data_IF_971416534258
#
_entry.id   IF_971416534258
#
_cell.length_a   1.000
_cell.length_b   1.000
_cell.length_c   1.000
_cell.angle_alpha   90.00
_cell.angle_beta   90.00
_cell.angle_gamma   90.00
#
_symmetry.space_group_name_H-M   'P 1'
#
loop_
_entity.id
_entity.type
_entity.pdbx_description
1 polymer ?
#
# COMPACT_ATOMS: atom_id res chain seq x y z
N UNK A 1 26.77 -33.82 36.94
CA UNK A 1 26.70 -32.20 35.85
C UNK A 1 25.90 -32.07 34.95
N UNK A 2 25.02 -30.94 35.12
CA UNK A 2 23.94 -30.46 34.26
C UNK A 2 24.48 -29.58 33.33
N UNK A 3 24.11 -30.17 32.01
CA UNK A 3 24.61 -30.02 30.87
C UNK A 3 24.36 -28.16 30.78
N UNK A 4 24.92 -27.21 30.46
CA UNK A 4 24.83 -26.14 30.67
C UNK A 4 24.74 -25.29 28.90
N UNK A 5 22.97 -25.64 28.58
CA UNK A 5 22.63 -24.83 27.28
C UNK A 5 23.72 -23.58 26.97
N UNK A 6 23.60 -23.81 25.68
CA UNK A 6 24.85 -22.45 24.90
C UNK A 6 24.08 -21.12 25.27
N UNK A 7 24.57 -19.89 25.98
CA UNK A 7 24.38 -19.08 26.36
C UNK A 7 23.47 -17.94 24.98
N UNK A 8 23.77 -18.92 23.92
CA UNK A 8 22.95 -18.24 22.64
C UNK A 8 21.56 -18.23 22.60
N UNK A 9 21.01 -19.45 22.93
CA UNK A 9 19.64 -19.55 23.01
C UNK A 9 18.87 -18.78 24.33
N UNK A 10 19.30 -18.31 25.05
CA UNK A 10 18.87 -17.82 26.05
C UNK A 10 18.74 -16.10 26.36
N UNK A 11 19.28 -15.97 25.06
CA UNK A 11 19.35 -14.49 24.60
C UNK A 11 18.48 -14.40 23.78
N UNK A 12 18.35 -15.25 22.96
CA UNK A 12 16.87 -15.68 21.56
C UNK A 12 15.89 -15.38 22.42
N UNK A 13 15.38 -16.15 23.27
CA UNK A 13 14.28 -16.05 24.01
C UNK A 13 13.60 -15.19 25.14
N UNK A 14 14.76 -14.26 25.25
CA UNK A 14 14.99 -13.22 25.88
C UNK A 14 14.51 -12.15 25.15
N UNK A 15 15.78 -11.84 24.27
CA UNK A 15 15.11 -11.04 23.29
C UNK A 15 13.89 -10.61 22.45
N UNK A 16 13.11 -12.15 21.77
CA UNK A 16 11.27 -11.93 21.99
C UNK A 16 10.46 -12.09 22.69
N UNK A 17 11.45 -11.52 24.12
CA UNK A 17 10.09 -11.12 24.86
C UNK A 17 10.09 -9.60 25.00
N UNK A 18 11.20 -9.46 24.66
CA UNK A 18 11.40 -7.51 24.85
C UNK A 18 10.93 -6.90 23.19
N UNK A 19 10.97 -7.79 22.72
CA UNK A 19 10.75 -6.96 21.00
C UNK A 19 9.47 -7.36 20.60
N UNK A 20 8.49 -6.59 21.83
CA UNK A 20 7.03 -6.19 21.45
C UNK A 20 6.88 -4.74 21.08
N UNK A 21 7.10 -4.87 19.27
CA UNK A 21 6.77 -3.26 18.75
C UNK A 21 5.79 -2.68 20.48
N UNK A 22 6.14 -1.36 20.61
CA UNK A 22 4.91 -0.60 21.86
C UNK A 22 4.46 0.27 21.13
N UNK A 23 4.10 0.09 19.79
CA UNK A 23 3.56 1.20 18.43
C UNK A 23 3.16 0.54 17.36
N UNK A 24 1.89 -0.56 17.48
CA UNK A 24 1.56 -1.25 16.14
C UNK A 24 0.09 -0.86 16.03
N UNK A 25 -0.02 -1.35 14.83
CA UNK A 25 -1.71 -0.54 14.13
C UNK A 25 -2.71 -1.33 14.91
N UNK A 26 -3.42 -0.61 15.61
CA UNK A 26 -4.85 -1.14 16.07
C UNK A 26 -5.11 -2.52 15.76
N UNK A 27 -5.36 -3.67 16.84
CA UNK A 27 -5.43 -5.08 16.51
C UNK A 27 -4.43 -5.55 15.26
N UNK A 28 -3.79 -5.29 15.45
CA UNK A 28 -2.24 -6.02 14.81
C UNK A 28 -1.54 -6.25 15.41
N UNK A 29 -1.71 -7.54 16.63
CA UNK A 29 -0.68 -7.88 17.42
C UNK A 29 -0.35 -9.19 17.11
N UNK A 30 -1.01 -10.22 16.02
CA UNK A 30 -0.20 -11.39 16.47
C UNK A 30 1.29 -11.74 16.21
N UNK A 31 1.52 -12.84 16.34
CA UNK A 31 2.76 -13.44 16.02
C UNK A 31 2.87 -13.42 14.59
N UNK A 32 4.67 -13.08 14.21
CA UNK A 32 5.02 -13.21 12.67
C UNK A 32 4.13 -15.11 11.71
N UNK A 33 4.88 -15.79 13.22
CA UNK A 33 4.81 -16.82 12.66
C UNK A 33 3.07 -17.17 12.28
N UNK A 34 2.49 -16.52 12.80
CA UNK A 34 0.86 -16.90 12.79
C UNK A 34 -0.14 -16.23 12.14
N UNK A 35 0.93 -15.04 11.60
CA UNK A 35 -0.07 -14.08 10.90
C UNK A 35 -0.64 -14.72 9.41
N UNK A 36 -1.72 -13.92 8.92
CA UNK A 36 -1.89 -14.36 7.69
C UNK A 36 -1.55 -13.41 6.70
N UNK A 37 -1.43 -11.89 7.47
CA UNK A 37 -1.19 -10.82 7.14
C UNK A 37 0.11 -9.70 7.83
N UNK A 38 1.08 -9.44 6.73
CA UNK A 38 2.23 -8.84 7.55
C UNK A 38 1.92 -7.13 7.11
N UNK A 39 1.91 -6.24 7.64
CA UNK A 39 1.54 -5.12 7.87
C UNK A 39 3.12 -4.53 7.73
N UNK A 40 3.68 -3.65 6.92
CA UNK A 40 4.84 -2.96 7.50
C UNK A 40 4.87 -1.53 6.60
N UNK A 41 5.43 -0.32 7.03
CA UNK A 41 6.00 0.70 6.52
C UNK A 41 7.20 0.87 5.79
N UNK A 42 6.77 1.97 4.62
CA UNK A 42 8.34 2.11 3.38
C UNK A 42 8.03 3.45 3.80
N UNK A 43 9.03 4.52 4.78
CA UNK A 43 8.92 5.63 5.08
C UNK A 43 10.18 6.62 3.82
N UNK A 44 9.93 6.24 2.44
CA UNK A 44 10.53 7.34 1.58
C UNK A 44 9.71 8.37 1.34
N UNK A 45 10.45 9.19 0.39
CA UNK A 45 9.49 10.42 -0.16
C UNK A 45 10.73 11.12 -1.18
N UNK A 46 12.05 10.81 -1.41
CA UNK A 46 13.15 11.59 -1.88
C UNK A 46 12.67 11.84 -3.09
N UNK A 47 11.53 11.57 -3.73
CA UNK A 47 11.18 11.67 -5.23
C UNK A 47 10.24 12.60 -5.46
N UNK A 48 9.70 12.97 -4.30
CA UNK A 48 8.58 13.78 -3.71
C UNK A 48 8.58 15.26 -4.72
N UNK A 49 7.79 15.45 -6.02
CA UNK A 49 7.85 16.69 -6.53
C UNK A 49 7.39 18.16 -6.16
N UNK A 50 6.00 17.92 -4.81
CA UNK A 50 5.46 19.39 -4.36
C UNK A 50 5.80 19.30 -2.75
N UNK A 51 5.26 18.35 -2.56
CA UNK A 51 4.89 18.41 -0.59
C UNK A 51 5.80 17.14 0.18
N UNK A 52 6.74 17.27 0.44
CA UNK A 52 7.18 16.23 0.80
C UNK A 52 6.41 16.27 2.58
N UNK A 53 6.79 14.69 2.89
CA UNK A 53 6.24 14.60 4.50
C UNK A 53 5.33 12.99 4.70
N UNK A 54 5.46 12.01 3.14
CA UNK A 54 4.92 11.27 3.26
C UNK A 54 5.72 10.09 3.68
N UNK A 55 6.95 10.01 3.94
CA UNK A 55 7.71 9.36 4.68
C UNK A 55 7.37 9.27 6.64
N UNK A 56 6.34 10.08 6.77
CA UNK A 56 5.88 10.29 8.24
C UNK A 56 4.52 9.22 8.11
N UNK A 57 3.91 8.89 7.25
CA UNK A 57 2.16 8.27 7.49
C UNK A 57 2.64 6.97 7.83
N UNK A 58 3.54 5.72 8.06
CA UNK A 58 3.56 4.84 8.58
C UNK A 58 3.53 5.30 10.28
N UNK A 59 4.37 5.94 11.06
CA UNK A 59 4.12 6.00 11.97
C UNK A 59 2.70 6.98 12.57
N UNK A 60 2.62 7.77 11.86
CA UNK A 60 1.43 8.28 12.04
C UNK A 60 -0.25 7.79 12.16
N UNK A 61 -0.11 6.51 11.14
CA UNK A 61 -1.30 5.51 10.95
C UNK A 61 -1.33 5.04 12.48
N UNK A 62 0.03 4.19 12.82
CA UNK A 62 0.02 3.49 13.70
C UNK A 62 -0.17 4.37 15.41
N UNK A 63 0.19 5.82 15.44
CA UNK A 63 -0.04 5.91 16.64
C UNK A 63 -1.75 6.87 16.52
N UNK A 64 -2.48 7.11 15.75
CA UNK A 64 -4.19 7.83 15.46
C UNK A 64 -4.60 6.49 15.27
N UNK A 65 -4.37 5.17 15.04
CA UNK A 65 -5.20 3.92 15.00
C UNK A 65 -5.94 3.79 16.27
N UNK A 66 -5.48 4.41 17.57
CA UNK A 66 -5.79 3.85 18.62
C UNK A 66 -7.05 4.72 19.04
N UNK A 67 -7.44 6.00 18.05
CA UNK A 67 -8.43 6.83 17.74
C UNK A 67 -9.51 6.02 17.35
N UNK A 68 -9.33 4.85 16.60
CA UNK A 68 -10.54 4.33 16.08
C UNK A 68 -11.15 3.17 16.82
N UNK A 69 -11.90 2.15 16.93
CA UNK A 69 -12.41 1.09 16.63
C UNK A 69 -11.76 -0.04 16.23
N UNK A 70 -11.75 -1.07 16.59
CA UNK A 70 -11.06 -2.36 15.98
C UNK A 70 -12.16 -3.14 15.04
N UNK A 71 -13.74 -3.08 15.55
CA UNK A 71 -14.96 -3.38 15.26
C UNK A 71 -15.10 -2.57 13.64
N UNK A 72 -15.93 -3.00 12.82
CA UNK A 72 -16.14 -2.48 11.49
C UNK A 72 -17.71 -2.46 11.65
N UNK A 73 -18.45 -1.64 11.37
CA UNK A 73 -19.85 -1.62 11.50
C UNK A 73 -20.14 -1.76 9.89
N UNK A 74 -19.49 -1.63 9.31
CA UNK A 74 -19.64 -1.85 7.57
C UNK A 74 -19.50 -3.34 7.12
N UNK A 75 -19.16 -4.09 7.84
CA UNK A 75 -18.37 -5.23 7.36
C UNK A 75 -18.88 -6.40 8.65
N UNK A 76 -19.05 -5.89 9.48
CA UNK A 76 -19.64 -6.70 10.74
C UNK A 76 -18.53 -7.78 11.11
N UNK A 77 -17.13 -6.79 11.40
CA UNK A 77 -16.00 -8.00 11.80
C UNK A 77 -15.58 -7.26 12.81
N UNK A 78 -14.44 -7.79 12.92
CA UNK A 78 -13.30 -6.71 13.97
C UNK A 78 -11.72 -7.46 13.91
N UNK A 79 -11.22 -6.57 14.21
CA UNK A 79 -9.73 -6.88 13.95
C UNK A 79 -9.30 -7.40 14.73
N UNK A 80 -9.77 -7.55 15.98
CA UNK A 80 -9.21 -8.64 16.90
C UNK A 80 -8.91 -10.07 16.74
N UNK A 81 -10.09 -10.41 15.93
CA UNK A 81 -10.70 -11.52 15.13
C UNK A 81 -9.14 -12.04 13.56
N UNK A 82 -8.54 -11.22 13.32
CA UNK A 82 -7.83 -10.94 12.36
C UNK A 82 -6.10 -11.40 12.77
N UNK A 83 -5.03 -12.34 11.92
CA UNK A 83 -3.95 -12.89 12.40
C UNK A 83 -3.35 -12.02 11.16
N UNK A 84 -2.76 -10.74 12.41
CA UNK A 84 -2.42 -9.56 11.29
C UNK A 84 -0.57 -9.34 12.24
N UNK A 85 0.29 -9.25 11.71
CA UNK A 85 1.88 -9.21 12.41
C UNK A 85 1.84 -7.51 12.01
N UNK A 86 1.96 -6.78 12.82
CA UNK A 86 2.38 -5.10 12.22
C UNK A 86 4.46 -5.09 12.77
N UNK A 87 4.82 -5.60 11.81
CA UNK A 87 6.65 -5.56 11.31
C UNK A 87 6.79 -4.11 11.44
N UNK A 88 6.35 -2.83 11.88
CA UNK A 88 6.90 -1.50 11.88
C UNK A 88 7.42 -0.77 10.81
N UNK A 89 7.88 0.48 10.52
CA UNK A 89 8.47 0.68 9.55
C UNK A 89 10.13 0.26 9.29
N UNK A 90 10.45 0.24 7.75
CA UNK A 90 11.23 -0.47 7.57
C UNK A 90 12.70 0.69 7.49
N UNK A 91 14.10 -0.03 7.41
CA UNK A 91 14.68 1.01 7.96
C UNK A 91 15.41 1.22 6.17
N UNK A 92 15.14 2.24 5.62
CA UNK A 92 15.37 2.25 4.35
C UNK A 92 16.57 3.39 3.75
N UNK A 93 17.23 2.61 3.08
CA UNK A 93 18.56 3.77 2.51
C UNK A 93 18.14 5.53 1.97
N UNK A 94 19.31 6.29 2.45
CA UNK A 94 18.74 7.56 2.35
C UNK A 94 19.18 8.12 1.11
N UNK A 95 18.19 8.25 0.21
CA UNK A 95 18.56 9.06 -1.20
C UNK A 95 19.17 8.29 -2.32
N UNK A 96 18.87 6.84 -2.10
CA UNK A 96 19.01 6.13 -3.49
C UNK A 96 17.68 5.28 -3.59
N UNK A 97 17.03 5.43 -4.45
CA UNK A 97 15.73 5.06 -4.73
C UNK A 97 15.74 3.30 -5.05
N UNK A 98 16.84 2.82 -5.87
CA UNK A 98 16.80 1.30 -5.98
C UNK A 98 17.11 0.65 -5.03
N UNK A 99 18.09 1.01 -4.01
CA UNK A 99 18.65 0.35 -2.84
C UNK A 99 17.08 0.34 -2.15
N UNK A 100 16.24 2.15 -1.84
CA UNK A 100 14.93 1.66 -1.34
C UNK A 100 14.15 0.40 -1.76
N UNK A 101 14.15 0.83 -3.18
CA UNK A 101 13.37 -0.08 -3.80
C UNK A 101 13.51 -1.86 -3.38
N UNK A 102 14.76 -2.01 -3.51
CA UNK A 102 15.68 -3.43 -3.10
C UNK A 102 15.77 -4.04 -1.83
N UNK A 103 15.57 -2.69 -0.63
CA UNK A 103 14.86 -3.33 0.40
C UNK A 103 13.72 -3.71 0.67
N UNK A 104 12.63 -3.20 0.18
CA UNK A 104 11.60 -3.11 0.18
C UNK A 104 10.91 -4.42 -0.40
N UNK A 105 11.39 -5.01 -1.83
CA UNK A 105 11.26 -6.25 -2.18
C UNK A 105 11.86 -7.56 -1.98
N UNK A 106 12.99 -7.34 -1.11
CA UNK A 106 13.42 -8.67 -0.14
C UNK A 106 12.62 -8.61 0.78
N UNK A 107 11.63 -7.31 1.40
CA UNK A 107 11.01 -7.61 2.79
C UNK A 107 9.44 -8.27 2.08
N UNK A 108 9.03 -7.83 0.49
CA UNK A 108 7.69 -8.45 0.36
C UNK A 108 8.10 -10.13 -0.16
N UNK A 109 9.10 -10.04 -0.62
CA UNK A 109 9.80 -11.30 -1.59
C UNK A 109 9.71 -12.55 -0.47
N UNK A 110 9.88 -12.57 0.69
CA UNK A 110 10.25 -13.07 1.93
C UNK A 110 8.65 -13.20 3.02
N UNK A 111 8.06 -12.26 2.76
CA UNK A 111 6.76 -12.21 2.87
C UNK A 111 5.89 -13.20 2.25
N UNK A 112 6.02 -13.02 1.19
CA UNK A 112 5.24 -14.11 -0.34
C UNK A 112 5.99 -15.40 0.04
N UNK A 113 7.33 -15.70 0.58
CA UNK A 113 7.62 -16.98 0.25
C UNK A 113 7.17 -17.77 1.51
N UNK A 114 6.74 -16.98 2.83
CA UNK A 114 6.58 -17.26 3.59
C UNK A 114 4.48 -17.16 3.64
N UNK A 115 4.11 -17.54 2.16
CA UNK A 115 3.08 -17.64 2.29
C UNK A 115 2.19 -16.71 2.87
N UNK A 116 2.05 -15.22 3.37
CA UNK A 116 1.46 -14.43 3.94
C UNK A 116 1.35 -13.37 2.75
N UNK A 117 0.57 -12.55 3.40
CA UNK A 117 0.02 -11.62 2.74
C UNK A 117 0.90 -10.13 2.79
N UNK A 118 1.66 -9.39 2.16
CA UNK A 118 2.51 -8.16 2.56
C UNK A 118 1.66 -6.88 2.23
N UNK A 119 0.83 -6.05 3.28
CA UNK A 119 0.40 -5.01 3.22
C UNK A 119 0.93 -3.97 3.75
N UNK A 120 1.74 -3.07 2.47
CA UNK A 120 2.97 -1.99 2.95
C UNK A 120 1.87 -0.60 2.96
N UNK A 121 2.27 0.06 4.30
CA UNK A 121 1.89 1.67 4.17
C UNK A 121 2.90 2.49 3.67
N UNK A 122 2.72 3.04 2.41
CA UNK A 122 3.82 3.78 1.97
C UNK A 122 3.89 4.98 2.27
N UNK A 123 5.31 5.43 1.88
CA UNK A 123 5.16 6.57 1.94
C UNK A 123 5.28 7.21 0.12
N UNK A 124 5.77 8.14 -0.77
CA UNK A 124 5.88 8.46 -2.11
C UNK A 124 5.20 7.08 -2.37
N UNK A 125 4.67 7.06 -3.91
CA UNK A 125 3.59 6.16 -4.87
C UNK A 125 5.02 4.95 -5.06
N UNK A 126 6.40 5.84 -5.30
CA UNK A 126 7.42 4.62 -6.11
C UNK A 126 7.79 3.66 -5.41
N UNK A 127 7.36 3.35 -4.25
CA UNK A 127 7.91 2.27 -2.94
C UNK A 127 6.51 1.56 -3.55
N UNK A 128 5.72 1.41 -4.18
CA UNK A 128 4.78 0.38 -4.66
C UNK A 128 5.47 -0.54 -5.88
N UNK A 129 6.66 -0.32 -6.33
CA UNK A 129 7.26 -0.99 -7.72
C UNK A 129 8.21 -2.00 -6.95
N UNK A 130 9.25 -1.73 -5.52
CA UNK A 130 9.83 -2.51 -5.11
C UNK A 130 9.06 -4.41 -4.72
N UNK A 131 7.86 -3.95 -4.34
CA UNK A 131 6.78 -4.89 -3.76
C UNK A 131 6.43 -5.34 -4.94
N UNK A 132 6.17 -4.65 -5.93
CA UNK A 132 5.50 -5.23 -7.46
C UNK A 132 6.46 -6.06 -8.14
N UNK A 133 7.86 -5.52 -7.65
CA UNK A 133 9.05 -6.60 -8.54
C UNK A 133 9.06 -7.54 -8.13
N UNK A 134 8.75 -7.95 -6.23
CA UNK A 134 8.78 -9.40 -5.57
C UNK A 134 7.30 -9.73 -6.26
N UNK A 135 6.21 -9.65 -6.27
CA UNK A 135 5.37 -10.12 -6.51
C UNK A 135 5.12 -11.03 -8.42
N UNK A 136 5.99 -9.61 -8.93
CA UNK A 136 5.85 -10.62 -10.40
C UNK A 136 6.47 -11.41 -10.53
N UNK A 137 7.79 -11.25 -9.59
CA UNK A 137 8.47 -12.74 -9.95
C UNK A 137 8.30 -14.19 -9.49
N UNK A 138 6.72 -14.21 -8.40
CA UNK A 138 6.74 -15.33 -8.21
C UNK A 138 5.14 -15.16 -8.89
N UNK A 139 4.41 -14.15 -9.22
CA UNK A 139 3.40 -14.32 -10.15
C UNK A 139 3.59 -13.84 -11.77
N UNK A 140 3.94 -14.54 -12.34
CA UNK A 140 4.04 -14.38 -13.66
C UNK A 140 2.44 -13.44 -14.50
N UNK A 141 1.58 -13.90 -13.78
CA UNK A 141 0.02 -13.37 -14.83
C UNK A 141 -0.54 -12.61 -13.46
N UNK A 142 0.42 -11.75 -12.81
CA UNK A 142 0.09 -10.58 -12.16
C UNK A 142 -0.58 -9.66 -12.62
N UNK A 143 -2.06 -9.12 -12.44
CA UNK A 143 -2.21 -8.09 -12.25
C UNK A 143 -2.30 -7.03 -11.07
N UNK A 144 -2.33 -5.88 -11.77
CA UNK A 144 -2.27 -4.27 -10.74
C UNK A 144 -3.51 -3.05 -10.92
N UNK A 145 -4.34 -3.70 -9.78
CA UNK A 145 -5.39 -2.49 -9.67
C UNK A 145 -4.74 -1.34 -9.05
N UNK A 146 -5.07 -0.33 -9.60
CA UNK A 146 -4.36 1.46 -9.38
C UNK A 146 -5.50 2.17 -8.98
N UNK A 147 -5.72 2.66 -8.01
CA UNK A 147 -6.47 3.74 -7.69
C UNK A 147 -6.02 5.49 -7.18
N UNK A 148 -5.72 6.04 -7.82
CA UNK A 148 -5.23 7.06 -7.97
C UNK A 148 -5.85 8.52 -8.69
N UNK A 149 -5.23 9.78 -8.08
CA UNK A 149 -5.81 11.06 -8.93
C UNK A 149 -4.60 10.92 -10.47
N UNK A 150 -3.70 10.48 -10.33
CA UNK A 150 -2.27 10.80 -11.19
C UNK A 150 -2.20 9.40 -11.72
N UNK A 151 -2.06 10.02 -13.06
CA UNK A 151 -1.66 8.75 -14.37
C UNK A 151 -0.28 7.95 -13.55
N UNK A 152 0.82 8.62 -13.24
CA UNK A 152 1.92 8.05 -12.89
C UNK A 152 2.94 7.06 -13.79
N UNK A 153 2.43 7.37 -15.55
CA UNK A 153 3.05 6.89 -16.40
C UNK A 153 4.24 7.75 -16.95
N UNK A 154 4.77 8.53 -15.97
CA UNK A 154 5.75 9.39 -17.05
C UNK A 154 6.98 8.44 -17.52
N UNK A 155 7.49 8.67 -18.54
CA UNK A 155 8.82 7.64 -18.95
C UNK A 155 10.06 8.88 -18.08
N UNK A 156 10.10 9.64 -17.32
CA UNK A 156 10.90 9.97 -16.34
C UNK A 156 10.63 11.12 -15.56
N UNK A 157 11.42 11.83 -14.70
CA UNK A 157 10.58 13.00 -14.42
C UNK A 157 11.42 13.88 -14.15
N UNK A 158 12.00 14.73 -14.88
CA UNK A 158 13.09 15.89 -14.64
C UNK A 158 14.52 14.92 -14.45
N UNK A 159 14.16 13.63 -15.61
CA UNK A 159 15.35 13.47 -15.51
C UNK A 159 15.75 11.89 -15.01
N UNK A 160 14.43 11.75 -14.12
CA UNK A 160 14.72 10.15 -13.30
C UNK A 160 13.59 9.81 -13.33
N UNK A 161 14.15 8.45 -13.84
CA UNK A 161 13.00 7.39 -14.25
C UNK A 161 12.38 6.37 -13.14
N UNK A 162 13.23 6.69 -11.50
CA UNK A 162 12.79 6.19 -10.83
C UNK A 162 12.38 7.13 -9.52
N UNK A 163 10.78 7.77 -9.86
CA UNK A 163 9.86 8.70 -8.99
C UNK A 163 9.04 8.24 -9.03
N UNK A 164 7.81 8.84 -8.37
CA UNK A 164 6.76 8.52 -7.49
C UNK A 164 5.45 8.92 -8.69
N UNK A 165 6.03 9.81 -9.78
CA UNK A 165 5.30 9.88 -11.30
C UNK A 165 5.51 8.90 -12.19
N UNK A 166 6.38 7.91 -11.56
CA UNK A 166 6.79 6.93 -13.00
C UNK A 166 6.34 5.68 -12.45
N UNK A 167 5.85 5.43 -11.53
CA UNK A 167 5.90 4.20 -10.47
C UNK A 167 4.84 3.51 -11.76
N UNK A 168 4.41 3.72 -12.14
CA UNK A 168 2.57 2.72 -12.85
C UNK A 168 3.38 2.48 -14.29
N UNK A 169 4.90 3.82 -14.80
CA UNK A 169 5.25 2.99 -16.49
C UNK A 169 6.22 2.10 -15.97
N UNK A 170 6.82 2.15 -14.95
CA UNK A 170 7.87 0.95 -14.56
C UNK A 170 7.35 0.06 -13.99
N UNK A 171 6.17 -0.19 -13.45
CA UNK A 171 5.01 -0.99 -13.43
C UNK A 171 4.75 -1.90 -14.73
N UNK A 172 4.45 -1.26 -15.64
CA UNK A 172 4.12 -1.90 -17.10
C UNK A 172 5.47 -1.88 -17.55
N UNK A 173 6.63 -1.75 -17.40
CA UNK A 173 7.78 -2.47 -17.87
C UNK A 173 7.97 -3.54 -17.48
N UNK A 174 7.54 -3.92 -16.82
CA UNK A 174 7.66 -5.85 -15.75
C UNK A 174 6.41 -6.47 -16.40
N UNK A 175 5.44 -5.86 -16.29
CA UNK A 175 3.96 -6.81 -16.75
C UNK A 175 3.27 -6.58 -18.30
N UNK A 176 3.75 -5.55 -19.23
CA UNK A 176 3.51 -5.24 -20.47
C UNK A 176 1.67 -5.10 -20.40
N UNK A 177 1.45 -4.84 -21.43
CA UNK A 177 -0.22 -4.63 -21.72
C UNK A 177 -1.44 -5.65 -20.60
N UNK A 178 -2.12 -5.08 -20.82
CA UNK A 178 -3.95 -5.77 -20.17
C UNK A 178 -3.13 -6.25 -18.99
N UNK A 179 -2.24 -5.51 -18.54
CA UNK A 179 -2.43 -6.17 -16.71
C UNK A 179 -2.07 -4.79 -15.52
N UNK A 180 -2.53 -3.51 -16.13
CA UNK A 180 -3.03 -2.67 -15.57
C UNK A 180 -4.14 -2.06 -15.37
N UNK A 181 -5.05 -1.92 -14.64
CA UNK A 181 -6.35 -1.08 -14.38
C UNK A 181 -6.30 -0.08 -13.29
N UNK A 182 -6.20 1.20 -14.45
CA UNK A 182 -6.41 2.91 -13.55
C UNK A 182 -7.91 3.03 -13.45
N UNK A 183 -7.78 3.63 -11.95
CA UNK A 183 -9.24 4.24 -11.58
C UNK A 183 -8.90 5.49 -11.07
N UNK A 184 -10.02 6.63 -11.69
CA UNK A 184 -9.88 7.89 -10.38
C UNK A 184 -8.98 8.93 -11.28
N UNK A 185 -8.22 8.80 -12.10
CA UNK A 185 -7.07 9.09 -13.14
C UNK A 185 -7.92 10.67 -13.18
N UNK A 186 -7.30 11.40 -12.68
CA UNK A 186 -7.98 13.10 -13.44
C UNK A 186 -6.76 13.89 -13.86
N UNK A 187 -5.78 13.63 -13.41
CA UNK A 187 -4.21 14.57 -13.40
C UNK A 187 -3.08 13.68 -14.02
N UNK A 188 -2.12 14.15 -15.25
CA UNK A 188 -1.14 13.91 -15.66
C UNK A 188 -0.44 15.03 -16.95
N UNK A 189 0.18 14.62 -17.79
CA UNK A 189 0.49 15.27 -18.97
C UNK A 189 -0.40 14.28 -20.23
N UNK A 190 -0.39 15.37 -21.00
CA UNK A 190 -1.37 14.71 -22.30
C UNK A 190 -0.36 13.76 -22.50
N UNK A 191 0.62 13.89 -22.82
CA UNK A 191 1.15 12.41 -23.78
C UNK A 191 1.03 10.77 -22.72
N UNK A 192 1.07 11.30 -21.45
CA UNK A 192 0.51 10.26 -20.35
C UNK A 192 -1.13 9.55 -20.48
N UNK A 193 -1.98 10.47 -20.72
CA UNK A 193 -3.07 10.37 -21.19
C UNK A 193 -2.97 9.42 -22.05
N UNK A 194 -2.72 10.10 -23.30
CA UNK A 194 -2.81 9.77 -24.93
C UNK A 194 -2.20 8.26 -25.05
N UNK A 195 -0.96 8.01 -24.19
CA UNK A 195 0.08 6.58 -23.60
C UNK A 195 -1.33 5.54 -23.28
N UNK A 196 -2.00 6.17 -22.29
CA UNK A 196 -2.87 5.27 -21.00
C UNK A 196 -4.27 5.01 -22.62
N UNK A 197 -4.65 5.61 -23.56
CA UNK A 197 -5.84 5.60 -24.07
C UNK A 197 -5.33 4.61 -25.34
N UNK A 198 -4.36 4.59 -25.89
CA UNK A 198 -3.77 3.80 -26.50
C UNK A 198 -3.70 2.13 -26.40
N UNK A 199 -4.05 1.95 -25.66
CA UNK A 199 -4.04 0.37 -24.69
C UNK A 199 -3.00 -0.14 -24.06
N UNK A 200 -2.74 0.74 -23.97
CA UNK A 200 -0.97 0.11 -22.57
C UNK A 200 -1.79 -0.20 -21.43
N UNK A 201 -2.70 0.32 -20.75
CA UNK A 201 -3.60 0.54 -19.72
C UNK A 201 -5.17 0.07 -20.03
N UNK A 202 -5.81 -0.60 -18.97
CA UNK A 202 -7.27 -0.67 -18.82
C UNK A 202 -7.37 0.82 -18.04
N UNK A 203 -7.93 1.70 -18.92
CA UNK A 203 -8.04 2.98 -18.06
C UNK A 203 -9.67 4.11 -18.04
N UNK A 204 -9.74 3.94 -16.87
CA UNK A 204 -10.88 4.56 -16.13
C UNK A 204 -10.95 5.46 -15.93
N UNK A 205 -10.95 7.02 -16.19
CA UNK A 205 -10.38 8.40 -15.81
C UNK A 205 -11.84 8.68 -14.59
N UNK A 206 -11.39 9.55 -13.96
CA UNK A 206 -12.54 10.57 -12.90
C UNK A 206 -13.36 9.60 -11.73
N UNK A 207 -13.63 8.54 -12.28
CA UNK A 207 -14.65 7.97 -10.98
C UNK A 207 -14.03 6.89 -10.77
N UNK A 208 -14.59 5.84 -10.32
CA UNK A 208 -14.46 4.63 -9.52
C UNK A 208 -15.53 4.05 -10.01
N UNK A 209 -16.73 4.71 -10.55
CA UNK A 209 -18.00 3.54 -11.13
C UNK A 209 -17.58 2.19 -12.04
N UNK A 210 -17.20 1.98 -13.03
CA UNK A 210 -16.39 0.87 -13.21
C UNK A 210 -15.60 -0.33 -13.04
N UNK A 211 -15.37 0.27 -11.83
CA UNK A 211 -14.24 -0.61 -11.01
C UNK A 211 -15.01 -2.37 -10.67
N UNK A 212 -16.39 -2.37 -9.92
CA UNK A 212 -16.89 -3.41 -9.72
C UNK A 212 -17.16 -4.41 -11.72
N UNK A 213 -17.02 -3.14 -12.53
CA UNK A 213 -17.22 -4.22 -13.72
C UNK A 213 -16.30 -5.12 -13.70
N UNK A 214 -15.09 -5.03 -13.63
CA UNK A 214 -13.79 -6.02 -13.92
C UNK A 214 -13.55 -6.76 -13.31
N UNK A 215 -13.94 -6.71 -12.16
CA UNK A 215 -13.61 -7.91 -10.69
C UNK A 215 -13.96 -9.01 -11.28
N UNK A 216 -14.98 -9.83 -11.46
CA UNK A 216 -15.35 -10.54 -12.73
C UNK A 216 -14.12 -11.52 -13.86
N UNK A 217 -13.55 -10.31 -14.13
CA UNK A 217 -12.49 -10.44 -15.51
C UNK A 217 -11.45 -11.32 -14.63
N UNK A 218 -10.74 -10.46 -13.54
CA UNK A 218 -10.11 -10.71 -12.48
C UNK A 218 -9.73 -11.81 -11.45
N UNK A 219 -11.37 -12.19 -11.13
CA UNK A 219 -11.31 -13.43 -10.90
C UNK A 219 -10.65 -14.29 -11.06
N UNK A 220 -9.62 -15.03 -9.72
CA UNK A 220 -8.76 -16.30 -9.78
C UNK A 220 -7.59 -15.56 -10.42
N UNK A 221 -7.01 -14.36 -10.86
CA UNK A 221 -6.17 -13.85 -11.37
C UNK A 221 -5.16 -13.35 -10.16
N UNK A 222 -3.87 -13.67 -9.48
CA UNK A 222 -3.13 -12.91 -8.60
C UNK A 222 -3.27 -11.30 -8.93
N UNK A 223 -3.47 -10.55 -8.20
CA UNK A 223 -3.60 -9.39 -8.17
C UNK A 223 -2.92 -8.70 -6.92
N UNK A 224 -2.53 -7.64 -7.61
CA UNK A 224 -1.59 -6.39 -6.61
C UNK A 224 -2.62 -5.46 -6.27
N UNK A 225 -2.80 -4.53 -5.66
CA UNK A 225 -3.86 -3.56 -5.41
C UNK A 225 -2.66 -2.46 -4.63
N UNK A 226 -2.78 -1.14 -5.42
CA UNK A 226 -2.24 -0.08 -5.07
C UNK A 226 -3.39 0.80 -4.90
N UNK A 227 -3.22 2.26 -3.85
CA UNK A 227 -3.96 2.79 -3.40
C UNK A 227 -3.47 4.28 -3.01
N UNK A 228 -2.99 4.58 -3.88
CA UNK A 228 -3.01 6.16 -3.23
C UNK A 228 -4.44 7.00 -3.00
N UNK A 229 -4.22 7.77 -1.69
CA UNK A 229 -5.30 8.22 -1.02
C UNK A 229 -5.27 9.71 -1.49
N UNK A 230 -4.65 10.20 -2.59
CA UNK A 230 -4.86 11.00 -3.35
C UNK A 230 -6.07 11.45 -4.62
N UNK A 231 -6.45 10.21 -4.47
CA UNK A 231 -7.86 9.53 -5.50
C UNK A 231 -9.89 9.79 -4.58
N UNK A 232 -8.82 10.27 -2.92
CA UNK A 232 -10.05 10.82 -2.57
C UNK A 232 -10.12 12.71 -3.17
N UNK A 233 -10.86 13.17 -3.21
CA UNK A 233 -11.27 14.35 -3.30
C UNK A 233 -10.47 15.43 -1.88
N UNK A 234 -9.43 16.58 -2.52
CA UNK A 234 -8.88 17.23 -1.15
C UNK A 234 -10.07 17.82 -0.17
N UNK A 235 -10.86 17.62 -0.51
CA UNK A 235 -12.48 18.46 0.40
C UNK A 235 -12.32 17.35 1.99
N UNK A 236 -12.34 16.19 1.15
CA UNK A 236 -11.88 15.14 2.33
C UNK A 236 -10.90 14.35 2.60
N UNK A 237 -9.62 14.79 1.96
CA UNK A 237 -8.21 13.57 2.37
C UNK A 237 -7.03 15.06 1.81
N UNK A 238 -7.09 16.47 2.54
CA UNK A 238 -6.16 17.63 2.33
C UNK A 238 -4.63 17.13 2.49
N UNK A 239 -4.55 15.48 3.32
CA UNK A 239 -2.70 15.29 4.08
C UNK A 239 -2.58 14.31 2.90
N UNK A 240 -1.92 15.00 1.48
CA UNK A 240 -1.18 14.58 0.72
C UNK A 240 -0.65 15.79 0.44
N UNK A 241 0.91 15.19 -0.63
CA UNK A 241 1.92 15.99 -1.39
C UNK A 241 1.11 16.77 -2.34
N UNK A 242 0.45 16.06 -3.36
CA UNK A 242 -0.31 16.63 -4.79
C UNK A 242 -1.77 16.43 -4.39
N UNK A 243 -2.65 17.26 -3.98
CA UNK A 243 -3.82 17.21 -4.13
C UNK A 243 -4.74 17.76 -5.46
N UNK A 244 -5.19 16.89 -5.80
CA UNK A 244 -6.07 17.22 -6.76
C UNK A 244 -7.76 17.23 -6.93
N UNK A 245 -8.51 18.69 -7.11
CA UNK A 245 -9.76 18.42 -6.62
C UNK A 245 -10.69 17.74 -7.81
N UNK A 246 -12.00 17.38 -7.64
CA UNK A 246 -12.82 16.59 -8.56
C UNK A 246 -12.74 14.93 -8.04
N UNK A 247 -12.07 14.52 -7.01
CA UNK A 247 -11.85 13.29 -6.39
C UNK A 247 -13.18 12.45 -6.13
N UNK A 248 -12.84 10.74 -5.52
CA UNK A 248 -14.00 10.83 -4.75
C UNK A 248 -14.41 10.98 -3.07
N UNK A 249 -15.64 10.55 -2.51
CA UNK A 249 -15.74 11.01 -1.38
C UNK A 249 -15.47 9.45 -0.44
N UNK A 250 -14.68 9.25 0.66
CA UNK A 250 -14.81 8.32 1.34
C UNK A 250 -15.76 6.85 1.24
N UNK A 251 -16.82 7.28 1.16
CA UNK A 251 -17.50 6.18 0.54
C UNK A 251 -17.55 4.88 -0.39
N UNK A 252 -17.45 6.17 -1.05
CA UNK A 252 -17.29 5.40 -2.49
C UNK A 252 -15.42 4.62 -2.42
N UNK A 253 -14.91 5.27 -1.81
CA UNK A 253 -13.57 4.95 -1.81
C UNK A 253 -13.51 3.21 -0.65
N UNK A 254 -14.17 3.48 0.05
CA UNK A 254 -14.17 2.80 1.28
C UNK A 254 -14.58 1.70 0.68
N UNK A 255 -16.29 1.37 -0.04
CA UNK A 255 -16.73 0.54 -1.21
C UNK A 255 -16.11 -0.11 -1.35
N UNK A 256 -15.20 0.57 -2.24
CA UNK A 256 -14.30 0.31 -3.81
C UNK A 256 -13.59 -0.99 -3.32
N UNK A 257 -12.71 -0.21 -1.96
CA UNK A 257 -11.09 -1.55 -1.50
C UNK A 257 -11.99 -2.30 -0.61
N UNK A 258 -12.83 -2.32 -0.12
CA UNK A 258 -13.60 -3.51 0.64
C UNK A 258 -14.22 -4.50 -0.72
N UNK A 259 -14.94 -4.41 -1.90
CA UNK A 259 -14.79 -4.94 -2.36
C UNK A 259 -13.85 -5.59 -3.27
N UNK A 260 -12.84 -4.90 -3.51
CA UNK A 260 -11.68 -5.60 -4.37
C UNK A 260 -11.15 -6.40 -3.74
N UNK A 261 -10.92 -6.32 -2.03
CA UNK A 261 -10.24 -6.73 -1.29
C UNK A 261 -11.12 -8.56 -0.72
N UNK A 262 -12.61 -8.48 -0.97
CA UNK A 262 -13.21 -9.36 -0.40
C UNK A 262 -13.26 -10.37 -1.80
N UNK A 263 -13.17 -9.47 -2.99
CA UNK A 263 -13.90 -10.62 -3.84
C UNK A 263 -12.52 -10.89 -5.00
N UNK A 264 -11.13 -10.63 -4.44
CA UNK A 264 -10.34 -11.12 -5.43
C UNK A 264 -8.80 -11.88 -5.06
N UNK A 265 -8.28 -12.59 -5.65
CA UNK A 265 -6.62 -13.06 -4.94
C UNK A 265 -5.90 -12.09 -4.54
N UNK A 266 -6.09 -10.99 -4.28
CA UNK A 266 -5.03 -10.33 -3.61
C UNK A 266 -3.91 -10.99 -3.28
N UNK A 267 -2.89 -10.69 -4.01
CA UNK A 267 -1.42 -11.05 -3.38
C UNK A 267 -0.69 -10.43 -2.29
N UNK A 268 -0.73 -8.95 -2.22
CA UNK A 268 0.14 -8.04 -1.83
C UNK A 268 -0.90 -6.88 -2.15
N UNK A 269 -0.96 -5.40 -1.37
CA UNK A 269 -1.66 -4.61 -0.98
C UNK A 269 -0.79 -3.32 -0.58
N UNK A 270 -1.00 -1.94 -0.85
CA UNK A 270 -0.35 -0.93 -0.57
C UNK A 270 -1.32 0.41 -0.03
N UNK A 271 -1.24 1.03 0.29
CA UNK A 271 -1.67 2.46 1.11
C UNK A 271 -0.95 3.85 1.01
N UNK A 272 -1.03 4.67 0.07
CA UNK A 272 0.54 5.22 -0.57
C UNK A 272 -0.04 6.70 0.08
N UNK A 273 0.79 7.93 0.06
CA UNK A 273 0.61 9.48 -0.21
C UNK A 273 -0.15 10.14 1.22
N UNK A 274 -0.18 9.16 2.21
CA UNK A 274 -0.71 9.84 3.27
C UNK A 274 0.67 11.01 3.33
N UNK A 275 0.32 12.49 3.80
CA UNK A 275 1.59 13.33 4.14
C UNK A 275 0.83 13.84 5.33
N UNK A 276 1.07 13.42 6.38
CA UNK A 276 0.71 13.82 7.79
C UNK A 276 1.21 15.53 8.12
N UNK A 277 1.93 16.11 7.53
CA UNK A 277 2.61 17.73 7.85
C UNK A 277 1.65 18.21 7.38
N UNK A 278 0.85 17.82 5.72
CA UNK A 278 -0.20 18.75 5.13
C UNK A 278 -1.38 19.10 5.69
N UNK A 279 -1.96 18.09 6.73
CA UNK A 279 -2.75 18.22 7.08
C UNK A 279 -2.87 18.14 8.64
N UNK A 280 -2.74 19.67 9.62
CA UNK A 280 -2.51 19.87 10.88
C UNK A 280 -3.68 19.28 11.76
N UNK A 281 -4.94 19.17 10.66
CA UNK A 281 -5.82 18.92 11.61
C UNK A 281 -6.50 17.57 12.21
N UNK A 282 -5.21 16.12 11.58
CA UNK A 282 -5.23 14.86 11.69
C UNK A 282 -6.63 14.00 10.44
N UNK A 283 -7.48 15.19 10.27
CA UNK A 283 -8.39 14.21 9.68
C UNK A 283 -8.48 13.18 8.42
N UNK A 284 -7.35 13.48 7.55
CA UNK A 284 -6.40 12.76 6.54
C UNK A 284 -5.85 11.29 7.27
N UNK A 285 -5.28 11.58 8.26
CA UNK A 285 -4.89 10.43 8.79
C UNK A 285 -5.89 9.53 9.50
N UNK A 286 -6.66 9.87 10.19
CA UNK A 286 -7.76 9.20 10.43
C UNK A 286 -8.57 8.49 9.35
N UNK A 287 -8.61 9.09 8.24
CA UNK A 287 -9.26 8.42 6.86
C UNK A 287 -8.63 7.51 6.77
N UNK A 288 -7.40 7.58 6.34
CA UNK A 288 -6.42 6.87 6.27
C UNK A 288 -6.29 5.39 7.21
N UNK A 289 -6.64 5.78 8.33
CA UNK A 289 -6.28 4.50 9.29
C UNK A 289 -7.95 3.63 9.09
N UNK A 290 -9.15 4.66 8.62
CA UNK A 290 -10.02 4.12 8.12
C UNK A 290 -10.36 2.87 7.50
N UNK A 291 -9.08 3.44 6.19
CA UNK A 291 -9.15 2.57 5.19
C UNK A 291 -8.40 1.33 4.71
N UNK A 292 -7.38 2.04 5.50
CA UNK A 292 -6.31 0.29 6.10
C UNK A 292 -7.19 -0.52 7.08
N UNK A 293 -7.78 -0.02 7.50
CA UNK A 293 -9.01 -0.81 8.54
C UNK A 293 -9.45 -2.02 8.07
N UNK A 294 -10.46 -1.13 6.90
CA UNK A 294 -11.81 -1.84 6.13
C UNK A 294 -10.68 -2.93 5.12
N UNK A 295 -9.39 -2.61 4.26
CA UNK A 295 -8.84 -3.51 3.58
C UNK A 295 -8.40 -4.47 4.35
N UNK A 296 -7.96 -4.52 5.83
CA UNK A 296 -7.38 -5.46 6.35
C UNK A 296 -8.42 -6.57 6.91
N UNK A 297 -9.61 -5.95 7.23
CA UNK A 297 -10.93 -6.89 7.37
C UNK A 297 -11.28 -7.52 6.47
N UNK A 298 -11.24 -7.08 4.91
CA UNK A 298 -11.82 -7.98 3.97
C UNK A 298 -10.80 -8.45 3.36
N UNK A 299 -9.61 -8.41 3.53
CA UNK A 299 -8.55 -9.32 3.15
C UNK A 299 -8.22 -10.67 3.94
N UNK A 300 -8.94 -10.88 4.99
CA UNK A 300 -9.43 -12.00 5.64
C UNK A 300 -10.19 -13.03 5.30
N UNK A 301 -9.71 -13.94 4.21
CA UNK A 301 -10.63 -15.20 4.15
C UNK A 301 -10.92 -16.37 4.93
#
# INVERSE_FOLDING_TARGET
MPECLPFRYMWRSFWKMLNKSVMNFIGCDAGYEEADIVLYGAPFDSTTSFRPGTRFAGQAVRNDSYGLETYSPYQDRDLEDCRIFDLGDLELAIGDSELVLSEIEKTAETILKDKKLPFMIGGEHLVTLGAVRAAARQYPELHIIHLDAHTDLREDYLGVKLSHAAVIRRCWDILGDGRIHQFGIRSGEKSEFDWARSGHTDFHPFTLDDLPGILPELKGKPVYFTVDLDVLDPSVFPGTGTPEPGGVVFFTLMKNVTEVCASLDIIGCDVNELCPPCDHSGMSTAVACKIIREMLLALKK
#
